data_IF_529224832716
#
_entry.id   IF_529224832716
#
_cell.length_a   1.000
_cell.length_b   1.000
_cell.length_c   1.000
_cell.angle_alpha   90.00
_cell.angle_beta   90.00
_cell.angle_gamma   90.00
#
_symmetry.space_group_name_H-M   'P 1'
#
loop_
_entity.id
_entity.type
_entity.pdbx_description
1 polymer ?
#
# COMPACT_ATOMS: atom_id res chain seq x y z
N UNK A 1 -5.84 -6.67 6.99
CA UNK A 1 -5.87 -7.40 5.44
C UNK A 1 -4.18 -6.64 5.09
N UNK A 2 -3.11 -7.20 4.17
CA UNK A 2 -2.10 -6.97 3.84
C UNK A 2 -1.46 -7.12 2.38
N UNK A 3 -0.55 -6.66 2.23
CA UNK A 3 -0.35 -6.54 0.27
C UNK A 3 0.99 -5.27 0.36
N UNK A 4 1.78 -6.27 -0.01
CA UNK A 4 3.51 -5.82 -0.32
C UNK A 4 3.75 -6.38 -1.41
N UNK A 5 3.76 -4.78 -2.65
CA UNK A 5 4.66 -4.83 -3.79
C UNK A 5 5.52 -4.76 -4.30
N UNK A 6 6.89 -5.05 -5.28
CA UNK A 6 8.23 -4.47 -5.18
C UNK A 6 7.78 -3.98 -7.01
N UNK A 7 8.62 -2.93 -7.25
CA UNK A 7 9.18 -2.72 -8.42
C UNK A 7 9.96 -2.75 -8.83
N UNK A 8 11.00 -3.42 -9.43
CA UNK A 8 12.50 -3.51 -10.02
C UNK A 8 12.25 -3.20 -11.62
N UNK A 9 12.94 -1.97 -11.82
CA UNK A 9 13.32 -1.71 -13.19
C UNK A 9 14.65 -0.80 -13.12
N UNK A 10 15.94 -1.29 -13.69
CA UNK A 10 17.08 -0.89 -13.91
C UNK A 10 17.66 -0.49 -12.57
N UNK A 11 17.70 0.22 -12.04
CA UNK A 11 18.40 0.64 -11.17
C UNK A 11 17.68 1.37 -9.73
N UNK A 12 16.13 1.43 -10.07
CA UNK A 12 14.83 1.56 -9.36
C UNK A 12 14.50 0.11 -8.78
N UNK A 13 14.64 0.33 -7.26
CA UNK A 13 14.05 -1.07 -6.70
C UNK A 13 13.30 -0.01 -5.35
N UNK A 14 11.88 -0.37 -5.77
CA UNK A 14 10.98 0.28 -4.75
C UNK A 14 9.93 -0.32 -4.26
N UNK A 15 9.28 -0.19 -3.12
CA UNK A 15 8.68 -0.94 -2.36
C UNK A 15 7.16 -0.37 -2.62
N UNK A 16 6.07 -1.07 -2.51
CA UNK A 16 5.17 -0.22 -1.73
C UNK A 16 3.91 -1.75 -1.20
N UNK A 17 3.58 -0.97 -0.18
CA UNK A 17 2.89 -1.90 0.72
C UNK A 17 1.72 -1.01 1.26
N UNK A 18 0.68 -1.89 1.52
CA UNK A 18 -0.82 -2.01 2.35
C UNK A 18 -1.32 -2.52 3.26
N UNK A 19 -1.43 -2.12 4.94
CA UNK A 19 -2.14 -2.44 5.65
C UNK A 19 -3.43 -2.53 6.18
N UNK A 20 -4.35 -2.60 6.66
CA UNK A 20 -5.58 -2.47 6.73
C UNK A 20 -5.38 -2.81 8.59
N UNK A 21 -5.86 -1.84 9.81
CA UNK A 21 -6.13 -2.56 11.05
C UNK A 21 -7.63 -1.41 11.59
N UNK A 22 -8.84 -2.68 11.52
CA UNK A 22 -10.01 -2.38 11.23
C UNK A 22 -10.75 -1.41 10.48
N UNK A 23 -11.03 0.13 10.91
CA UNK A 23 -11.68 1.34 10.11
C UNK A 23 -10.23 1.47 9.54
N UNK A 24 -9.38 1.38 9.94
CA UNK A 24 -7.47 2.73 9.25
C UNK A 24 -7.07 1.56 8.39
N UNK A 25 -6.54 2.31 7.26
CA UNK A 25 -5.05 1.67 6.60
C UNK A 25 -3.97 2.15 6.36
N UNK A 26 -2.97 1.21 6.83
CA UNK A 26 -1.61 2.55 6.57
C UNK A 26 -0.94 2.02 5.78
N UNK A 27 -0.70 2.85 4.35
CA UNK A 27 -0.08 2.39 3.10
C UNK A 27 1.63 2.74 3.31
N UNK A 28 2.45 2.42 3.06
CA UNK A 28 4.07 2.42 3.16
C UNK A 28 4.67 2.31 1.98
N UNK A 29 5.79 3.22 1.49
CA UNK A 29 6.22 3.25 0.60
C UNK A 29 7.86 3.67 0.45
N UNK A 30 8.59 3.32 -0.36
CA UNK A 30 9.58 3.71 -0.38
C UNK A 30 10.90 3.02 -1.58
N UNK A 31 12.23 2.98 -1.38
CA UNK A 31 13.23 2.25 -1.85
C UNK A 31 13.54 0.63 -1.48
N UNK A 32 13.73 -0.01 -1.49
CA UNK A 32 14.11 -1.25 -1.03
C UNK A 32 15.36 -1.21 0.44
N UNK A 33 15.44 -1.15 1.17
CA UNK A 33 16.29 -1.10 1.98
C UNK A 33 16.39 -0.05 2.96
N UNK A 34 15.30 0.84 3.00
CA UNK A 34 14.93 2.30 3.75
C UNK A 34 13.73 1.87 4.63
N UNK A 35 13.25 2.57 5.45
CA UNK A 35 11.67 2.45 5.99
C UNK A 35 10.69 3.13 5.45
N UNK A 36 11.62 3.60 4.35
CA UNK A 36 10.23 4.46 3.35
C UNK A 36 9.59 5.50 4.19
N UNK A 37 8.65 5.64 3.61
CA UNK A 37 6.92 6.57 4.00
C UNK A 37 5.75 6.10 4.07
N UNK A 38 5.30 6.11 5.39
CA UNK A 38 3.82 5.82 5.65
C UNK A 38 3.00 6.66 5.69
N UNK A 39 1.55 6.34 5.44
CA UNK A 39 0.73 7.43 5.12
C UNK A 39 -0.38 6.41 5.56
N UNK A 40 -1.41 7.10 6.88
CA UNK A 40 -2.46 6.31 7.19
C UNK A 40 -3.70 7.25 6.83
N UNK A 41 -4.67 6.25 6.71
CA UNK A 41 -5.93 6.77 6.45
C UNK A 41 -7.27 5.93 7.22
N UNK A 42 -8.01 7.01 7.93
CA UNK A 42 -9.10 6.06 8.68
C UNK A 42 -10.20 6.71 7.76
N UNK A 43 -11.26 5.78 8.24
CA UNK A 43 -12.52 5.77 7.81
C UNK A 43 -13.64 5.14 8.79
N UNK A 44 -14.63 5.76 8.02
CA UNK A 44 -16.06 5.14 9.09
C UNK A 44 -16.55 3.55 9.35
N UNK A 45 -15.96 2.95 8.76
CA UNK A 45 -15.84 1.56 9.09
C UNK A 45 -14.92 0.57 8.21
N UNK A 46 -15.04 -0.51 8.51
CA UNK A 46 -13.62 -1.45 8.31
C UNK A 46 -13.86 -1.65 6.36
N UNK A 47 -15.76 -2.14 6.74
CA UNK A 47 -15.57 -2.60 5.15
C UNK A 47 -15.19 -1.09 4.30
N UNK A 48 -15.27 0.01 4.11
CA UNK A 48 -14.96 1.37 3.14
C UNK A 48 -13.34 0.98 3.20
N UNK A 49 -12.97 1.08 4.40
CA UNK A 49 -11.40 1.05 4.45
C UNK A 49 -10.75 -0.35 3.18
N UNK A 50 -11.66 -1.72 3.58
CA UNK A 50 -10.75 -3.25 2.81
C UNK A 50 -11.08 -2.37 1.06
N UNK A 51 -12.32 -1.55 0.17
CA UNK A 51 -12.37 -1.39 -0.78
C UNK A 51 -12.00 -0.78 -0.98
N UNK A 52 -11.40 0.29 -0.39
CA UNK A 52 -10.26 1.64 -0.78
C UNK A 52 -9.04 0.85 -1.18
N UNK A 53 -8.32 0.53 0.03
CA UNK A 53 -7.39 -0.22 0.04
C UNK A 53 -7.35 -1.61 -0.98
N UNK A 54 -8.58 -2.14 -1.39
CA UNK A 54 -8.45 -3.10 -2.66
C UNK A 54 -8.57 -2.45 -4.13
N UNK A 55 -8.88 -1.15 -3.67
CA UNK A 55 -8.84 -0.48 -5.13
C UNK A 55 -7.55 0.02 -5.46
N UNK A 56 -6.93 0.63 -4.19
CA UNK A 56 -5.55 0.72 -4.80
C UNK A 56 -4.29 -0.20 -4.68
N UNK A 57 -4.36 -1.30 -4.66
CA UNK A 57 -3.76 -2.45 -4.67
C UNK A 57 -3.83 -2.74 -6.54
N UNK A 58 -5.35 -2.70 -6.86
CA UNK A 58 -5.85 -3.19 -8.22
C UNK A 58 -5.33 -2.29 -8.96
N UNK A 59 -5.09 -0.80 -8.77
CA UNK A 59 -4.45 0.10 -9.36
C UNK A 59 -2.74 0.41 -10.03
N UNK A 60 -2.06 -0.17 -8.38
CA UNK A 60 -0.76 -0.50 -8.46
C UNK A 60 -0.39 -1.76 -9.29
N UNK A 61 -1.69 -2.76 -9.30
CA UNK A 61 -0.94 -4.08 -9.84
C UNK A 61 -0.98 -3.90 -11.22
N UNK A 62 -2.50 -3.21 -12.18
CA UNK A 62 -1.82 -3.04 -13.37
C UNK A 62 -1.40 -1.86 -13.94
N UNK A 63 -0.73 -1.12 -12.95
CA UNK A 63 0.92 -0.09 -13.74
C UNK A 63 2.13 -0.67 -13.27
N UNK A 64 1.99 -1.98 -12.91
CA UNK A 64 3.06 -2.96 -12.73
C UNK A 64 3.50 -3.77 -14.10
#
# INVERSE_FOLDING_TARGET
MFKHLKFIDGTSDKFWEIQTNGATHTVTYGRNGTAGQSKSKTFDNEETCIQDAEKLIKEKTKKG
#
